data_IF_683224958354
#
_entry.id   IF_683224958354
#
_cell.length_a   1.000
_cell.length_b   1.000
_cell.length_c   1.000
_cell.angle_alpha   90.00
_cell.angle_beta   90.00
_cell.angle_gamma   90.00
#
_symmetry.space_group_name_H-M   'P 1'
#
loop_
_entity.id
_entity.type
_entity.pdbx_description
1 polymer ?
#
# COMPACT_ATOMS: atom_id res chain seq x y z
N UNK A 1 3.31 9.04 9.76
CA UNK A 1 1.76 9.36 9.65
C UNK A 1 1.52 8.59 8.39
N UNK A 2 0.56 7.73 8.01
CA UNK A 2 0.20 7.27 6.90
C UNK A 2 -0.71 8.01 6.13
N UNK A 3 -0.64 8.44 4.86
CA UNK A 3 -1.62 9.50 4.21
C UNK A 3 -2.48 8.62 3.35
N UNK A 4 -3.48 8.68 3.73
CA UNK A 4 -4.91 8.16 3.08
C UNK A 4 -5.96 8.94 2.69
N UNK A 5 -6.41 8.62 1.85
CA UNK A 5 -7.50 9.17 1.19
C UNK A 5 -8.98 8.51 1.31
N UNK A 6 -9.93 9.50 1.19
CA UNK A 6 -11.34 8.72 1.32
C UNK A 6 -12.37 8.85 1.99
N UNK A 7 -13.80 8.54 1.82
CA UNK A 7 -14.94 8.51 2.77
C UNK A 7 -15.86 7.77 2.11
N UNK A 8 -16.94 7.29 2.98
CA UNK A 8 -18.23 6.58 2.98
C UNK A 8 -18.41 6.38 1.65
N UNK A 9 -18.15 7.34 0.62
CA UNK A 9 -18.73 7.60 -0.89
C UNK A 9 -17.67 7.27 -1.35
N UNK A 10 -16.44 6.65 -1.23
CA UNK A 10 -15.26 6.72 -2.13
C UNK A 10 -14.81 5.51 -2.12
N UNK A 11 -15.53 4.12 -2.08
CA UNK A 11 -15.37 3.10 -2.08
C UNK A 11 -13.50 2.68 -2.71
N UNK A 12 -13.48 3.01 -3.78
CA UNK A 12 -12.36 2.74 -4.50
C UNK A 12 -11.11 3.63 -4.18
N UNK A 13 -11.41 4.66 -3.29
CA UNK A 13 -9.92 4.59 -2.52
C UNK A 13 -9.88 4.38 -1.30
N UNK A 14 -10.88 3.61 -0.29
CA UNK A 14 -10.35 3.39 0.70
C UNK A 14 -10.20 1.46 0.58
N UNK A 15 -10.65 1.07 -0.53
CA UNK A 15 -10.63 -0.31 -0.65
C UNK A 15 -10.27 -0.32 -2.45
N UNK A 16 -8.99 -0.49 -2.83
CA UNK A 16 -8.70 0.06 -4.31
C UNK A 16 -8.66 -1.32 -4.93
N UNK A 17 -9.40 -1.53 -5.58
CA UNK A 17 -8.94 -2.65 -7.01
C UNK A 17 -8.37 -2.33 -7.80
N UNK A 18 -9.31 -3.28 -9.08
CA UNK A 18 -8.26 -3.24 -10.34
C UNK A 18 -8.77 -1.49 -11.25
N UNK A 19 -9.82 -0.65 -10.81
CA UNK A 19 -10.47 0.37 -11.33
C UNK A 19 -9.43 1.45 -10.46
N UNK A 20 -8.60 1.34 -9.86
CA UNK A 20 -7.75 3.00 -9.12
C UNK A 20 -6.65 2.69 -9.72
N UNK A 21 -5.46 2.88 -10.19
CA UNK A 21 -4.33 2.61 -10.19
C UNK A 21 -3.06 2.52 -9.12
N UNK A 22 -1.95 1.88 -9.15
CA UNK A 22 -1.17 1.39 -8.08
C UNK A 22 -0.83 2.57 -7.81
N UNK A 23 -0.14 3.53 -6.58
CA UNK A 23 0.61 4.55 -5.84
C UNK A 23 -0.45 5.50 -5.78
N UNK A 24 -1.62 5.33 -5.89
CA UNK A 24 -2.30 6.44 -6.48
C UNK A 24 -2.57 7.70 -5.55
N UNK A 25 -1.71 7.34 -4.16
CA UNK A 25 -1.66 8.67 -2.84
C UNK A 25 -0.42 9.06 -3.64
N UNK A 26 0.93 8.86 -4.04
CA UNK A 26 2.11 9.09 -4.22
C UNK A 26 2.57 10.82 -4.27
N UNK A 27 1.32 11.24 -5.17
CA UNK A 27 1.52 13.02 -5.21
C UNK A 27 1.05 13.57 -4.05
N UNK A 28 -0.64 13.12 -3.27
CA UNK A 28 -0.94 13.78 -1.35
C UNK A 28 0.15 13.30 -0.68
N UNK A 29 0.93 11.95 -0.58
CA UNK A 29 2.13 11.52 0.16
C UNK A 29 3.09 12.64 0.03
N UNK A 30 3.80 12.98 -1.20
CA UNK A 30 4.95 13.72 -1.53
C UNK A 30 4.31 15.19 -0.55
N UNK A 31 3.10 15.86 -0.83
CA UNK A 31 2.40 17.14 -0.56
C UNK A 31 2.58 17.37 0.95
N UNK A 32 2.09 16.42 1.37
CA UNK A 32 1.67 15.92 3.10
C UNK A 32 3.22 15.91 3.45
N UNK A 33 4.15 15.16 2.88
CA UNK A 33 5.59 15.05 3.37
C UNK A 33 6.46 16.62 3.68
N UNK A 34 6.48 17.15 2.80
CA UNK A 34 6.55 18.65 2.33
C UNK A 34 6.25 19.54 3.32
N UNK A 35 4.59 19.17 3.91
CA UNK A 35 3.95 20.28 5.08
C UNK A 35 4.91 20.18 6.26
N UNK A 36 4.69 18.81 6.44
CA UNK A 36 4.94 17.90 7.83
C UNK A 36 5.94 18.25 8.59
N UNK A 37 7.19 18.36 8.07
CA UNK A 37 8.44 18.60 8.57
C UNK A 37 9.16 17.60 8.80
N UNK A 38 9.34 16.67 10.10
CA UNK A 38 9.81 16.35 10.58
C UNK A 38 9.41 14.79 11.08
N UNK A 39 7.95 14.81 10.62
CA UNK A 39 6.93 13.61 11.13
C UNK A 39 7.32 12.35 10.09
N UNK A 40 7.54 11.10 10.27
CA UNK A 40 7.68 10.39 8.59
C UNK A 40 6.67 10.02 8.52
N UNK A 41 6.20 10.16 6.93
CA UNK A 41 5.43 9.73 6.16
C UNK A 41 5.73 8.79 5.40
N UNK A 42 4.35 7.92 5.63
CA UNK A 42 3.84 6.52 4.88
C UNK A 42 3.43 6.54 3.63
N UNK A 43 4.26 5.81 2.39
CA UNK A 43 2.70 5.70 1.31
C UNK A 43 1.79 4.87 1.65
N UNK A 44 0.95 4.94 1.20
CA UNK A 44 -0.37 4.13 1.46
C UNK A 44 -1.27 4.48 -0.10
N UNK A 45 -1.86 3.21 -0.46
CA UNK A 45 -2.45 3.21 -2.19
C UNK A 45 -2.14 2.25 -3.46
N UNK A 46 -2.33 1.15 -2.68
CA UNK A 46 -1.91 0.09 -4.00
C UNK A 46 -0.45 -0.34 -3.89
N UNK A 47 0.26 -0.24 -3.05
CA UNK A 47 1.69 -0.46 -3.03
C UNK A 47 1.66 -2.03 -3.31
N UNK A 48 1.98 -2.66 -4.17
CA UNK A 48 1.53 -4.30 -3.99
C UNK A 48 2.62 -4.74 -4.86
N UNK A 49 4.13 -4.12 -5.21
CA UNK A 49 5.11 -4.48 -5.86
C UNK A 49 6.72 -3.63 -4.99
N UNK A 50 7.31 -4.43 -4.62
CA UNK A 50 8.57 -4.09 -4.11
C UNK A 50 8.89 -2.79 -4.78
N UNK A 51 9.50 -3.32 -5.81
CA UNK A 51 10.17 -1.96 -6.69
C UNK A 51 9.55 -0.47 -6.75
N UNK A 52 7.86 -0.91 -6.57
CA UNK A 52 7.23 0.57 -6.51
C UNK A 52 7.74 1.18 -4.57
N UNK A 53 7.98 0.84 -3.92
CA UNK A 53 7.99 0.88 -2.26
C UNK A 53 9.46 1.55 -2.79
N UNK A 54 10.28 0.68 -3.30
CA UNK A 54 11.67 1.12 -3.45
C UNK A 54 11.92 2.41 -3.93
N UNK A 55 10.98 2.51 -5.09
CA UNK A 55 10.74 3.92 -6.26
C UNK A 55 10.62 5.12 -5.29
N UNK A 56 9.44 5.09 -4.66
CA UNK A 56 8.85 6.03 -3.75
C UNK A 56 9.87 6.14 -2.68
N UNK A 57 10.82 5.85 -1.90
CA UNK A 57 11.21 6.38 -0.35
C UNK A 57 12.38 6.36 -1.24
N UNK A 58 13.47 6.39 -2.28
CA UNK A 58 14.79 6.68 -3.27
C UNK A 58 14.10 8.37 -3.56
N UNK A 59 12.84 7.98 -4.02
CA UNK A 59 12.26 9.50 -5.24
C UNK A 59 11.52 10.44 -3.99
N UNK A 60 12.20 10.48 -2.21
CA UNK A 60 11.55 11.02 -1.46
C UNK A 60 9.85 11.23 -1.86
N UNK A 61 9.14 10.24 -2.19
CA UNK A 61 8.26 10.56 -1.98
C UNK A 61 7.33 10.12 -0.51
N UNK A 62 8.26 9.20 0.40
CA UNK A 62 7.71 9.12 1.10
C UNK A 62 9.01 8.44 2.44
N UNK A 63 9.06 8.18 3.89
CA UNK A 63 9.98 7.17 4.11
C UNK A 63 9.33 5.83 4.53
N UNK A 64 8.47 5.34 4.62
CA UNK A 64 8.06 4.19 4.19
C UNK A 64 7.09 4.14 3.37
N UNK A 65 6.88 2.59 3.04
CA UNK A 65 5.80 2.20 2.35
C UNK A 65 4.93 1.30 2.96
N UNK A 66 3.42 1.40 3.06
CA UNK A 66 2.13 0.57 3.22
C UNK A 66 1.93 -0.20 2.48
N UNK A 67 2.39 -1.72 2.82
CA UNK A 67 2.72 -2.77 1.59
C UNK A 67 1.39 -3.87 2.38
N UNK A 68 0.30 -3.23 3.03
CA UNK A 68 -0.40 -4.57 3.98
C UNK A 68 -0.83 -5.71 2.98
N UNK A 69 -1.48 -5.76 1.70
CA UNK A 69 -2.09 -6.77 1.00
C UNK A 69 -1.21 -7.09 0.06
N UNK A 70 0.14 -6.73 0.33
CA UNK A 70 1.42 -7.33 -0.19
C UNK A 70 1.68 -8.81 0.31
N UNK A 71 2.00 -8.25 1.92
CA UNK A 71 2.19 -8.91 3.25
C UNK A 71 1.59 -9.89 3.36
N UNK A 72 0.28 -9.61 3.15
CA UNK A 72 -0.60 -10.89 3.28
C UNK A 72 -1.06 -11.88 1.89
N UNK A 73 -0.69 -11.40 0.95
CA UNK A 73 -0.35 -12.49 -0.25
C UNK A 73 1.01 -13.30 -0.20
N UNK A 74 2.05 -12.23 0.50
CA UNK A 74 3.06 -13.07 0.72
C UNK A 74 4.15 -12.60 2.18
N UNK A 75 3.83 -13.50 2.91
CA UNK A 75 4.18 -13.36 4.22
C UNK A 75 5.92 -13.35 4.81
N UNK A 76 6.60 -13.85 3.58
CA UNK A 76 7.71 -13.93 3.35
C UNK A 76 8.36 -13.04 2.37
N UNK A 77 7.71 -12.31 1.89
CA UNK A 77 7.84 -10.73 0.91
C UNK A 77 9.28 -10.31 1.59
N UNK A 78 9.64 -9.49 2.26
CA UNK A 78 10.53 -9.05 3.24
C UNK A 78 11.94 -10.04 3.10
N UNK A 79 12.04 -11.42 3.51
CA UNK A 79 12.91 -12.45 3.61
C UNK A 79 13.67 -12.66 2.38
N UNK A 80 12.64 -12.94 1.09
CA UNK A 80 12.80 -13.13 -0.15
C UNK A 80 13.63 -11.68 -0.56
N UNK A 81 13.14 -10.66 -0.32
CA UNK A 81 14.03 -9.82 -1.18
C UNK A 81 15.44 -10.27 -0.13
N UNK A 82 15.51 -9.97 1.20
CA UNK A 82 16.76 -9.46 1.65
C UNK A 82 17.97 -11.15 1.08
N UNK A 83 16.85 -11.94 0.83
CA UNK A 83 17.53 -13.13 0.32
C UNK A 83 18.34 -13.53 -1.46
N UNK A 84 17.89 -12.16 -1.80
CA UNK A 84 17.47 -11.97 -3.68
C UNK A 84 16.50 -12.63 -4.22
N UNK A 85 15.67 -13.46 -3.83
CA UNK A 85 14.46 -14.69 -4.55
C UNK A 85 13.05 -13.66 -4.74
N UNK A 86 13.67 -12.22 -5.27
CA UNK A 86 12.23 -11.23 -5.46
C UNK A 86 11.32 -11.52 -6.39
N UNK A 87 11.87 -12.65 -7.54
CA UNK A 87 11.28 -13.64 -8.50
C UNK A 87 10.03 -15.13 -7.43
N UNK A 88 9.52 -15.25 -6.50
CA UNK A 88 9.66 -16.10 -5.42
C UNK A 88 8.19 -15.44 -5.17
N UNK A 89 8.54 -13.85 -4.70
CA UNK A 89 7.38 -13.32 -4.09
C UNK A 89 6.15 -13.54 -4.86
N UNK A 90 5.11 -14.01 -4.37
CA UNK A 90 3.74 -14.15 -4.24
C UNK A 90 2.89 -12.90 -4.65
N UNK A 91 2.34 -12.24 -5.80
CA UNK A 91 1.98 -10.94 -5.79
C UNK A 91 0.48 -10.42 -5.32
N UNK A 92 0.19 -9.77 -4.95
CA UNK A 92 -1.06 -9.58 -4.70
C UNK A 92 -1.88 -8.91 -5.91
N UNK A 93 -3.05 -9.67 -5.87
CA UNK A 93 -3.68 -9.17 -6.94
C UNK A 93 -4.72 -7.97 -6.85
N UNK A 94 -4.74 -7.49 -5.66
CA UNK A 94 -5.59 -6.46 -5.48
C UNK A 94 -7.10 -6.93 -5.61
N UNK A 95 -8.00 -8.22 -5.25
CA UNK A 95 -8.67 -8.62 -5.67
C UNK A 95 -9.81 -8.21 -4.59
N UNK A 96 -9.30 -7.82 -3.45
CA UNK A 96 -10.39 -7.53 -2.32
C UNK A 96 -11.00 -8.97 -1.71
N UNK A 97 -10.59 -10.01 -1.79
CA UNK A 97 -11.12 -10.97 -1.96
C UNK A 97 -11.38 -11.64 0.13
N UNK A 98 -10.07 -12.01 0.29
CA UNK A 98 -9.61 -12.42 1.87
C UNK A 98 -8.78 -11.94 2.69
N UNK A 99 -9.23 -10.94 1.87
CA UNK A 99 -7.52 -9.53 2.72
C UNK A 99 -8.61 -8.16 3.50
N UNK A 100 -9.78 -8.20 3.42
CA UNK A 100 -10.72 -7.12 3.69
C UNK A 100 -10.51 -7.29 5.58
N UNK A 101 -10.18 -6.18 6.20
CA UNK A 101 -10.89 -5.97 7.60
C UNK A 101 -12.18 -6.62 7.85
N UNK A 102 -12.19 -7.06 9.17
CA UNK A 102 -13.70 -7.51 9.57
C UNK A 102 -14.81 -6.20 9.98
N UNK A 103 -15.30 -5.58 9.24
CA UNK A 103 -16.30 -4.47 9.53
C UNK A 103 -17.80 -4.59 9.37
N UNK A 104 -18.63 -4.14 9.90
CA UNK A 104 -20.02 -3.89 9.46
C UNK A 104 -20.53 -4.65 8.25
N UNK A 105 -19.71 -4.43 6.55
CA UNK A 105 -19.40 -4.71 5.64
C UNK A 105 -19.03 -5.94 5.12
N UNK A 106 -18.34 -6.72 5.92
CA UNK A 106 -17.54 -8.11 6.03
C UNK A 106 -17.91 -8.86 6.82
N UNK A 107 -19.58 -8.90 7.40
CA UNK A 107 -19.85 -10.43 8.55
C UNK A 107 -19.59 -11.53 8.09
N UNK A 108 -19.06 -12.23 8.86
CA UNK A 108 -18.88 -13.85 9.20
C UNK A 108 -19.87 -14.43 9.37
N UNK A 109 -20.67 -15.00 8.04
CA UNK A 109 -21.56 -15.71 6.98
C UNK A 109 -21.09 -17.34 7.98
#
# INVERSE_FOLDING_TARGET
MVVVRGAIFSADKTRPDFHEPTGFNADVCRDVKAAVGRVPVFLQGSVVHWGQAEWAIENGVCDGAEMTRAQLADPELVAKLQHGDADRIRPCIRCNQTCQVRDARNPIV
#
